data_IF_082920806517
#
_entry.id   IF_082920806517
#
_cell.length_a   1.000
_cell.length_b   1.000
_cell.length_c   1.000
_cell.angle_alpha   90.00
_cell.angle_beta   90.00
_cell.angle_gamma   90.00
#
_symmetry.space_group_name_H-M   'P 1'
#
loop_
_entity.id
_entity.type
_entity.pdbx_description
1 polymer ?
#
# COMPACT_ATOMS: atom_id res chain seq x y z
N UNK A 1 -48.34 20.87 -4.18
CA UNK A 1 -47.24 20.95 -4.61
C UNK A 1 -47.21 22.28 -5.76
N UNK A 2 -46.09 23.24 -6.11
CA UNK A 2 -45.95 24.33 -7.03
C UNK A 2 -44.84 23.89 -8.36
N UNK A 3 -45.37 24.13 -9.44
CA UNK A 3 -44.87 23.95 -10.76
C UNK A 3 -43.19 23.63 -10.55
N UNK A 4 -42.46 25.22 -9.63
CA UNK A 4 -41.13 25.58 -9.57
C UNK A 4 -40.61 23.80 -8.14
N UNK A 5 -40.90 23.43 -7.47
CA UNK A 5 -40.82 22.42 -6.63
C UNK A 5 -40.78 20.89 -7.93
N UNK A 6 -41.88 21.12 -8.73
CA UNK A 6 -41.55 19.25 -9.72
C UNK A 6 -40.29 20.32 -10.81
N UNK A 7 -40.23 21.65 -11.26
CA UNK A 7 -39.24 21.39 -11.90
C UNK A 7 -37.80 21.30 -11.29
N UNK A 8 -37.60 21.63 -10.12
CA UNK A 8 -36.32 21.34 -9.46
C UNK A 8 -35.80 19.81 -9.27
N UNK A 9 -36.87 18.97 -9.09
CA UNK A 9 -37.27 18.07 -8.91
C UNK A 9 -36.42 16.78 -9.93
N UNK A 10 -37.49 17.42 -11.11
CA UNK A 10 -36.84 17.32 -12.48
C UNK A 10 -35.52 17.59 -12.83
N UNK A 11 -34.83 18.60 -12.45
CA UNK A 11 -33.73 19.26 -12.86
C UNK A 11 -32.57 18.05 -12.32
N UNK A 12 -32.81 18.11 -10.72
CA UNK A 12 -31.76 17.35 -10.09
C UNK A 12 -31.75 15.91 -10.38
N UNK A 13 -32.94 15.37 -10.74
CA UNK A 13 -32.78 14.03 -10.90
C UNK A 13 -32.08 13.79 -12.15
N UNK A 14 -32.49 14.39 -13.21
CA UNK A 14 -30.99 14.14 -14.60
C UNK A 14 -29.78 14.27 -14.14
N UNK A 15 -29.52 15.71 -13.32
CA UNK A 15 -28.16 15.98 -13.15
C UNK A 15 -27.51 14.67 -12.73
N UNK A 16 -28.07 13.93 -11.53
CA UNK A 16 -28.05 12.97 -11.12
C UNK A 16 -27.64 11.54 -11.92
N UNK A 17 -28.65 11.46 -13.02
CA UNK A 17 -28.65 10.34 -13.77
C UNK A 17 -27.15 10.56 -15.02
N UNK A 18 -26.41 11.71 -14.91
CA UNK A 18 -25.47 11.84 -15.91
C UNK A 18 -24.38 11.82 -15.41
N UNK A 19 -24.30 11.80 -14.01
CA UNK A 19 -22.85 11.91 -12.93
C UNK A 19 -22.41 9.72 -12.82
N UNK A 20 -21.15 9.68 -13.88
CA UNK A 20 -20.62 8.41 -13.86
C UNK A 20 -19.67 8.18 -12.59
N UNK A 21 -19.84 7.46 -11.62
CA UNK A 21 -18.86 7.34 -10.15
C UNK A 21 -17.63 6.63 -11.11
N UNK A 22 -16.31 7.44 -10.35
CA UNK A 22 -15.31 7.24 -10.51
C UNK A 22 -14.82 6.00 -9.58
N UNK A 23 -14.77 4.59 -9.51
CA UNK A 23 -14.13 3.85 -8.78
C UNK A 23 -12.57 4.43 -8.38
N UNK A 24 -12.05 4.86 -7.48
CA UNK A 24 -10.69 4.96 -7.13
C UNK A 24 -10.49 3.61 -6.51
N UNK A 25 -9.63 2.89 -7.60
CA UNK A 25 -8.96 1.92 -7.28
C UNK A 25 -7.34 2.00 -6.70
N UNK A 26 -7.95 2.39 -5.32
CA UNK A 26 -6.27 2.44 -4.82
C UNK A 26 -5.50 0.91 -5.05
N UNK A 27 -4.13 1.04 -5.95
CA UNK A 27 -3.18 0.49 -5.93
C UNK A 27 -2.54 -0.12 -4.81
N UNK A 28 -2.78 -1.34 -4.10
CA UNK A 28 -2.39 -2.06 -3.23
C UNK A 28 -0.71 -2.04 -2.86
N UNK A 29 -0.19 -1.17 -1.63
CA UNK A 29 1.10 -1.01 -1.51
C UNK A 29 1.69 -1.82 -0.52
N UNK A 30 2.80 -2.30 -1.01
CA UNK A 30 3.87 -3.10 -0.45
C UNK A 30 4.47 -1.65 0.79
N UNK A 31 4.05 -2.87 1.96
CA UNK A 31 4.97 -2.43 3.64
C UNK A 31 6.11 -1.98 3.17
N UNK A 32 7.16 -2.31 2.44
CA UNK A 32 8.15 -1.71 1.83
C UNK A 32 8.39 -0.91 0.39
N UNK A 33 8.25 0.10 0.23
CA UNK A 33 8.16 0.85 -0.92
C UNK A 33 9.57 0.43 -1.51
N UNK A 34 10.83 0.86 -0.56
CA UNK A 34 11.89 0.58 -0.93
C UNK A 34 12.90 -0.29 0.38
N UNK A 35 14.10 -0.57 -0.37
CA UNK A 35 15.08 -1.67 0.67
C UNK A 35 16.59 -0.55 0.50
N UNK A 36 16.69 -0.62 2.08
CA UNK A 36 17.86 -0.09 2.52
C UNK A 36 18.67 -1.13 1.66
N UNK A 37 20.11 -0.35 1.12
CA UNK A 37 21.30 -1.58 0.30
C UNK A 37 22.46 -1.48 1.19
N UNK A 38 22.96 -0.98 2.16
CA UNK A 38 23.69 -0.08 3.19
C UNK A 38 23.83 -1.43 4.45
N UNK A 39 24.88 -1.95 4.42
CA UNK A 39 25.06 -3.45 5.82
C UNK A 39 24.61 -2.31 7.09
N UNK A 40 23.30 -3.01 8.08
CA UNK A 40 23.47 -2.44 9.16
C UNK A 40 24.60 -3.16 10.47
N UNK A 41 24.94 -2.63 11.53
CA UNK A 41 25.35 -3.03 12.42
C UNK A 41 24.50 -3.99 12.89
N UNK A 42 25.30 -5.53 13.64
CA UNK A 42 24.40 -6.08 14.38
C UNK A 42 23.55 -6.08 15.35
N UNK A 43 24.58 -5.28 15.99
CA UNK A 43 24.15 -4.56 17.50
C UNK A 43 22.77 -3.68 17.59
N UNK A 44 22.41 -3.35 16.40
CA UNK A 44 21.21 -2.33 16.13
C UNK A 44 20.09 -2.96 15.81
N UNK A 45 20.89 -4.27 15.23
CA UNK A 45 19.29 -5.03 14.47
C UNK A 45 18.65 -5.86 16.29
N UNK A 46 17.15 -5.05 16.53
CA UNK A 46 16.63 -5.81 17.71
C UNK A 46 15.79 -6.94 16.93
N UNK A 47 15.11 -6.82 16.34
CA UNK A 47 14.31 -7.93 15.91
C UNK A 47 14.13 -7.93 14.04
N UNK A 48 14.10 -9.10 13.94
CA UNK A 48 14.07 -9.58 12.64
C UNK A 48 12.68 -10.16 11.86
N UNK A 49 12.35 -9.52 11.25
CA UNK A 49 10.57 -10.12 10.44
C UNK A 49 10.42 -10.14 9.14
N UNK A 50 10.09 -11.69 9.07
CA UNK A 50 10.34 -11.76 7.69
C UNK A 50 8.65 -11.76 7.06
N UNK A 51 8.23 -10.89 6.03
CA UNK A 51 6.74 -10.79 5.86
C UNK A 51 6.79 -11.54 4.17
N UNK A 52 6.07 -12.47 4.50
CA UNK A 52 5.40 -13.47 3.37
C UNK A 52 4.88 -12.43 2.18
N UNK A 53 5.39 -13.42 1.05
CA UNK A 53 4.75 -13.08 -0.43
C UNK A 53 3.51 -12.78 -0.17
N UNK A 54 3.06 -11.95 -1.13
CA UNK A 54 1.40 -11.70 -0.83
C UNK A 54 0.71 -11.61 -2.67
N UNK A 55 -0.36 -11.17 -2.99
CA UNK A 55 -0.82 -11.54 -3.97
C UNK A 55 -0.24 -10.36 -5.03
N UNK A 56 0.07 -8.69 -4.24
CA UNK A 56 0.66 -7.76 -4.94
C UNK A 56 1.94 -7.31 -4.68
N UNK A 57 2.77 -7.90 -4.02
CA UNK A 57 4.38 -8.04 -3.22
C UNK A 57 4.73 -8.76 -3.45
N UNK A 58 5.71 -9.17 -4.22
CA UNK A 58 7.03 -10.37 -4.13
C UNK A 58 7.96 -9.68 -3.07
N UNK A 59 7.83 -10.65 -2.73
CA UNK A 59 9.53 -10.88 -1.21
C UNK A 59 10.18 -9.64 -0.70
N UNK A 60 9.56 -9.55 0.72
CA UNK A 60 10.19 -8.14 1.40
C UNK A 60 10.05 -8.16 2.33
N UNK A 61 11.78 -8.46 2.99
CA UNK A 61 11.71 -8.68 4.65
C UNK A 61 12.11 -6.99 5.74
N UNK A 62 11.58 -7.32 6.73
CA UNK A 62 11.65 -6.01 7.21
C UNK A 62 12.48 -6.01 8.78
N UNK A 63 13.69 -5.34 8.71
CA UNK A 63 14.54 -5.04 9.82
C UNK A 63 14.18 -3.51 10.52
N UNK A 64 12.80 -3.81 11.87
CA UNK A 64 13.00 -2.54 13.07
C UNK A 64 13.17 -1.76 12.30
N UNK A 65 12.33 -0.88 11.77
CA UNK A 65 12.10 0.29 10.74
C UNK A 65 12.82 0.76 9.68
N UNK A 66 13.38 -0.62 8.92
CA UNK A 66 14.15 -0.21 7.24
C UNK A 66 13.96 -1.89 6.81
N UNK A 67 13.40 -1.28 5.72
CA UNK A 67 13.26 -2.17 4.85
C UNK A 67 14.50 -3.11 4.59
N UNK A 68 14.53 -4.08 4.13
CA UNK A 68 15.98 -4.82 3.34
C UNK A 68 15.64 -5.69 2.28
N UNK A 69 16.95 -6.12 1.51
CA UNK A 69 16.80 -6.94 0.56
C UNK A 69 17.21 -8.19 1.13
N UNK A 70 16.20 -9.03 0.91
CA UNK A 70 16.40 -10.35 1.27
C UNK A 70 17.29 -11.20 0.00
N UNK A 71 17.69 -10.80 -0.72
CA UNK A 71 18.41 -11.29 -1.77
C UNK A 71 20.02 -10.71 -1.33
N UNK A 72 20.24 -9.52 -0.68
CA UNK A 72 21.50 -8.99 0.00
C UNK A 72 22.50 -10.41 1.09
N UNK A 73 23.99 -10.24 0.05
CA UNK A 73 24.59 -11.18 1.08
C UNK A 73 24.50 -11.08 2.64
N UNK A 74 24.48 -9.94 3.16
CA UNK A 74 24.79 -9.48 3.97
C UNK A 74 23.09 -9.92 5.20
N UNK A 75 22.50 -9.50 4.82
CA UNK A 75 21.26 -10.10 4.80
C UNK A 75 20.91 -11.44 4.90
N UNK A 76 21.19 -12.36 3.91
CA UNK A 76 21.11 -13.61 4.52
C UNK A 76 21.57 -14.52 5.24
N UNK A 77 23.29 -13.54 5.71
CA UNK A 77 24.29 -13.89 6.94
C UNK A 77 23.67 -14.04 7.86
N UNK A 78 23.05 -12.30 8.24
CA UNK A 78 22.62 -12.15 9.41
C UNK A 78 20.84 -13.25 9.66
N UNK A 79 20.04 -13.67 8.85
CA UNK A 79 19.37 -15.01 9.04
C UNK A 79 19.42 -15.78 9.34
N UNK A 80 20.68 -16.50 9.25
CA UNK A 80 21.42 -17.52 9.37
C UNK A 80 22.00 -17.73 10.78
N UNK A 81 22.52 -16.78 11.40
CA UNK A 81 22.82 -16.66 12.68
C UNK A 81 21.77 -16.96 13.77
#
# INVERSE_FOLDING_TARGET
MSATTLSIAFLTCVLLSMTEGRIIIKQPKCLCPSTYSKEIQLNRIQKFVIIAPGPHCRNLEKVVDVCVNPSDQWVQDVMKM
#
